data_IF_853233622640
#
_entry.id   IF_853233622640
#
_cell.length_a   1.000
_cell.length_b   1.000
_cell.length_c   1.000
_cell.angle_alpha   90.00
_cell.angle_beta   90.00
_cell.angle_gamma   90.00
#
_symmetry.space_group_name_H-M   'P 1'
#
loop_
_entity.id
_entity.type
_entity.pdbx_description
1 polymer ?
#
# COMPACT_ATOMS: atom_id res chain seq x y z
N UNK A 1 31.31 30.22 41.51
CA UNK A 1 32.76 30.54 40.85
C UNK A 1 32.25 30.05 39.62
N UNK A 2 31.51 30.55 38.04
CA UNK A 2 31.51 30.00 37.01
C UNK A 2 33.33 30.29 36.42
N UNK A 3 33.31 29.17 36.02
CA UNK A 3 34.77 28.56 35.03
C UNK A 3 34.78 29.26 33.52
N UNK A 4 35.41 30.12 33.04
CA UNK A 4 35.08 30.65 32.35
C UNK A 4 35.77 29.60 31.13
N UNK A 5 35.30 29.38 30.01
CA UNK A 5 35.14 27.92 29.06
C UNK A 5 36.54 28.94 28.05
N UNK A 6 36.97 28.90 27.51
CA UNK A 6 38.19 29.38 26.52
C UNK A 6 37.60 28.78 25.05
N UNK A 7 37.01 29.24 24.47
CA UNK A 7 36.60 29.40 23.04
C UNK A 7 37.66 28.54 21.89
N UNK A 8 38.33 28.15 21.41
CA UNK A 8 39.12 27.69 20.59
C UNK A 8 39.09 29.31 19.22
N UNK A 9 40.32 29.58 18.85
CA UNK A 9 40.65 30.61 18.20
C UNK A 9 40.95 29.84 16.96
N UNK A 10 39.92 30.05 16.05
CA UNK A 10 39.95 29.52 14.58
C UNK A 10 40.74 30.13 13.68
N UNK A 11 41.67 30.18 13.17
CA UNK A 11 41.84 30.49 11.73
C UNK A 11 41.84 30.32 10.44
N UNK A 12 41.80 31.39 9.89
CA UNK A 12 40.79 31.68 8.36
C UNK A 12 41.69 31.72 7.61
N UNK A 13 41.87 31.16 6.43
CA UNK A 13 42.36 31.31 5.09
C UNK A 13 41.82 31.79 4.23
N UNK A 14 42.37 32.71 3.75
CA UNK A 14 41.72 33.40 2.20
C UNK A 14 42.40 32.62 1.11
N UNK A 15 41.37 32.27 0.49
CA UNK A 15 41.15 31.97 -1.14
C UNK A 15 41.33 32.64 -2.28
N UNK A 16 41.89 32.24 -3.45
CA UNK A 16 42.83 33.16 -4.18
C UNK A 16 41.04 33.77 -5.37
N UNK A 17 39.98 33.40 -4.53
CA UNK A 17 38.75 33.39 -5.42
C UNK A 17 37.74 34.78 -4.16
N UNK A 18 38.94 35.28 -2.81
CA UNK A 18 38.23 36.13 -1.98
C UNK A 18 37.93 35.88 -1.03
N UNK A 19 36.83 34.61 -0.78
CA UNK A 19 36.68 33.79 0.19
C UNK A 19 37.57 33.47 1.22
N UNK A 20 36.79 33.60 2.85
CA UNK A 20 37.66 33.05 3.79
C UNK A 20 36.96 31.68 4.34
N UNK A 21 38.09 30.19 4.83
CA UNK A 21 37.04 29.40 5.08
C UNK A 21 38.09 28.83 5.73
N UNK A 22 37.93 28.27 7.04
CA UNK A 22 38.27 27.46 8.25
C UNK A 22 39.66 26.73 7.76
N UNK A 23 41.10 26.85 8.59
CA UNK A 23 42.05 26.56 8.44
C UNK A 23 42.07 24.86 9.24
N UNK A 24 41.83 23.54 8.20
CA UNK A 24 41.86 22.08 8.86
C UNK A 24 43.46 22.11 9.30
N UNK A 25 43.29 21.95 10.51
CA UNK A 25 44.30 21.35 10.96
C UNK A 25 45.23 20.45 10.07
N UNK A 26 46.78 20.61 10.38
CA UNK A 26 47.01 19.25 9.51
C UNK A 26 47.61 18.15 10.69
N UNK A 27 47.03 17.46 11.40
CA UNK A 27 46.96 16.67 12.67
C UNK A 27 47.32 15.13 11.74
N UNK A 28 48.27 14.63 11.91
CA UNK A 28 48.94 13.34 11.68
C UNK A 28 47.88 12.71 11.45
N UNK A 29 47.51 11.59 10.30
CA UNK A 29 47.03 10.38 10.26
C UNK A 29 48.09 9.37 10.25
N UNK A 30 47.36 8.85 11.52
CA UNK A 30 48.11 7.25 11.80
C UNK A 30 47.86 6.61 11.28
N UNK A 31 49.13 6.17 10.54
CA UNK A 31 49.06 5.21 9.33
C UNK A 31 48.75 3.54 10.23
N UNK A 32 47.86 3.32 10.72
CA UNK A 32 47.75 2.24 10.92
C UNK A 32 47.17 1.40 9.44
N UNK A 33 47.70 0.55 9.55
CA UNK A 33 48.24 -0.58 8.16
C UNK A 33 46.70 -1.00 7.58
N UNK A 34 46.41 -0.36 5.81
CA UNK A 34 45.99 -0.41 4.90
C UNK A 34 46.70 -1.64 3.78
N UNK A 35 47.31 -2.66 4.41
CA UNK A 35 48.18 -3.57 3.82
C UNK A 35 47.65 -4.73 3.70
N UNK A 36 46.19 -5.13 3.29
CA UNK A 36 46.87 -6.49 2.51
C UNK A 36 44.71 -7.06 2.20
N UNK A 37 44.59 -6.60 0.98
CA UNK A 37 43.59 -7.13 -0.06
C UNK A 37 43.78 -6.83 -1.14
N UNK A 38 44.66 -7.79 -1.76
CA UNK A 38 44.32 -6.58 -3.84
C UNK A 38 42.80 -7.34 -4.13
N UNK A 39 42.86 -6.12 -4.41
CA UNK A 39 41.39 -6.32 -5.41
C UNK A 39 41.47 -7.67 -6.47
N UNK A 40 40.77 -8.58 -6.35
CA UNK A 40 40.24 -9.86 -6.88
C UNK A 40 39.63 -8.84 -8.24
N UNK A 41 40.26 -9.93 -9.17
CA UNK A 41 39.75 -9.27 -10.62
C UNK A 41 38.29 -9.90 -10.81
N UNK A 42 37.63 -9.47 -9.97
CA UNK A 42 36.18 -9.98 -10.54
C UNK A 42 36.01 -9.97 -12.39
N UNK A 43 35.29 -10.67 -12.72
CA UNK A 43 35.26 -10.84 -14.15
C UNK A 43 33.76 -9.78 -14.31
N UNK A 44 34.56 -9.36 -15.51
CA UNK A 44 33.41 -8.20 -15.87
C UNK A 44 31.92 -8.73 -16.06
N UNK A 45 31.82 -9.60 -16.59
CA UNK A 45 30.25 -10.41 -16.55
C UNK A 45 30.14 -10.67 -15.15
N UNK A 46 30.75 -11.21 -14.04
CA UNK A 46 30.39 -11.08 -12.90
C UNK A 46 29.79 -10.25 -12.04
N UNK A 47 30.67 -9.19 -12.25
CA UNK A 47 30.63 -7.49 -12.12
C UNK A 47 29.09 -7.40 -12.27
N UNK A 48 28.94 -7.31 -13.78
CA UNK A 48 27.93 -7.10 -14.58
C UNK A 48 26.57 -7.66 -14.10
N UNK A 49 26.63 -8.90 -13.36
CA UNK A 49 25.60 -9.91 -13.16
C UNK A 49 25.06 -9.03 -11.68
N UNK A 50 25.70 -9.02 -10.66
CA UNK A 50 25.80 -8.73 -9.42
C UNK A 50 25.13 -7.15 -9.46
N UNK A 51 25.74 -6.27 -10.38
CA UNK A 51 25.24 -5.02 -10.28
C UNK A 51 23.61 -5.43 -10.93
N UNK A 52 23.85 -5.80 -11.75
CA UNK A 52 22.28 -6.15 -11.99
C UNK A 52 21.17 -6.77 -11.19
N UNK A 53 21.84 -7.68 -9.99
CA UNK A 53 20.90 -8.38 -9.13
C UNK A 53 20.46 -7.65 -8.18
N UNK A 54 21.42 -6.51 -7.98
CA UNK A 54 21.29 -5.79 -6.82
C UNK A 54 20.62 -4.29 -6.92
N UNK A 55 20.95 -3.64 -8.27
CA UNK A 55 19.96 -2.91 -8.77
C UNK A 55 17.97 -3.16 -8.00
N UNK A 56 17.94 -1.99 -7.54
CA UNK A 56 16.44 -1.70 -6.66
C UNK A 56 15.17 -1.33 -7.98
N UNK A 57 15.35 -1.39 -9.06
CA UNK A 57 14.85 -1.57 -10.15
C UNK A 57 14.52 -2.94 -11.16
N UNK A 58 15.20 -4.10 -11.15
CA UNK A 58 15.29 -5.24 -11.10
C UNK A 58 14.30 -6.11 -9.71
N UNK A 59 14.93 -5.55 -8.57
CA UNK A 59 14.15 -6.63 -7.06
C UNK A 59 12.76 -6.57 -7.17
N UNK A 60 12.41 -4.95 -7.60
CA UNK A 60 11.46 -4.25 -7.62
C UNK A 60 10.04 -5.46 -8.35
N UNK A 61 11.33 -5.18 -9.89
CA UNK A 61 10.49 -6.20 -10.87
C UNK A 61 10.33 -8.01 -10.50
N UNK A 62 11.39 -7.89 -10.18
CA UNK A 62 11.52 -9.66 -9.57
C UNK A 62 11.05 -9.98 -8.31
N UNK A 63 10.24 -8.70 -7.55
CA UNK A 63 9.12 -9.31 -6.49
C UNK A 63 7.73 -9.17 -6.71
N UNK A 64 7.42 -8.08 -7.52
CA UNK A 64 6.28 -7.33 -8.24
C UNK A 64 5.34 -8.56 -8.47
N UNK A 65 5.41 -9.91 -8.83
CA UNK A 65 4.81 -10.79 -8.99
C UNK A 65 4.57 -11.45 -7.80
N UNK A 66 4.72 -11.35 -6.71
CA UNK A 66 4.64 -12.17 -5.17
C UNK A 66 3.87 -11.04 -4.59
N UNK A 67 3.88 -10.03 -4.82
CA UNK A 67 2.73 -9.25 -4.63
C UNK A 67 1.84 -8.86 -4.66
N UNK A 68 1.45 -9.47 -6.12
CA UNK A 68 0.09 -9.20 -6.79
C UNK A 68 -0.91 -10.82 -6.81
N UNK A 69 -1.79 -10.37 -6.77
CA UNK A 69 -3.37 -11.27 -7.29
C UNK A 69 -2.98 -11.99 -8.78
N UNK A 70 -3.11 -12.98 -8.73
CA UNK A 70 -2.65 -13.58 -10.17
C UNK A 70 -4.01 -12.86 -11.16
N UNK A 71 -5.42 -13.21 -10.55
CA UNK A 71 -6.45 -13.31 -11.68
C UNK A 71 -6.90 -11.72 -11.78
N UNK A 72 -6.29 -10.67 -10.85
CA UNK A 72 -7.16 -9.47 -10.81
C UNK A 72 -5.71 -8.61 -11.28
N UNK A 73 -4.51 -8.81 -10.69
CA UNK A 73 -3.77 -8.05 -10.59
C UNK A 73 -3.28 -6.95 -9.97
N UNK A 74 -4.22 -7.28 -8.64
CA UNK A 74 -4.31 -6.47 -7.45
C UNK A 74 -3.18 -6.29 -6.39
N UNK A 75 -3.18 -5.79 -5.43
CA UNK A 75 -2.09 -6.61 -4.21
C UNK A 75 -2.69 -7.98 -3.82
N UNK A 76 -2.06 -8.67 -3.50
CA UNK A 76 -2.29 -9.89 -2.69
C UNK A 76 -2.67 -9.27 -1.15
N UNK A 77 -3.28 -10.35 0.29
CA UNK A 77 -3.23 -10.15 1.35
C UNK A 77 -2.30 -9.59 1.68
N UNK A 78 -1.37 -10.16 1.70
CA UNK A 78 -0.25 -9.61 2.59
C UNK A 78 0.69 -8.82 2.05
N UNK A 79 0.31 -7.96 0.95
CA UNK A 79 0.76 -6.81 0.35
C UNK A 79 -0.26 -5.61 0.70
N UNK A 80 -1.30 -6.31 0.98
CA UNK A 80 -2.09 -5.15 1.26
C UNK A 80 -2.07 -4.72 2.69
N UNK A 81 -2.53 -5.64 3.27
CA UNK A 81 -1.96 -5.67 5.34
C UNK A 81 -0.62 -4.58 5.38
N UNK A 82 0.33 -5.25 4.57
CA UNK A 82 1.84 -4.28 4.82
C UNK A 82 1.98 -2.82 4.71
N UNK A 83 1.30 -2.65 3.45
CA UNK A 83 0.69 -1.08 3.39
C UNK A 83 -0.56 -0.27 3.53
N UNK A 84 -1.13 -0.97 4.23
CA UNK A 84 -1.76 -0.46 5.11
C UNK A 84 -1.62 -0.29 6.56
N UNK A 85 -0.83 -1.29 7.26
CA UNK A 85 0.25 -0.94 8.41
C UNK A 85 1.23 0.39 8.17
N UNK A 86 1.75 0.61 6.94
CA UNK A 86 2.03 1.48 6.91
C UNK A 86 1.28 3.03 7.14
N UNK A 87 0.23 2.86 6.23
CA UNK A 87 -0.41 3.82 6.30
C UNK A 87 -0.91 4.57 8.15
N UNK A 88 -1.88 3.21 8.53
CA UNK A 88 -1.70 3.45 9.82
C UNK A 88 -0.85 4.25 11.21
N UNK A 89 0.17 3.57 10.56
CA UNK A 89 1.10 4.15 11.60
C UNK A 89 1.90 5.88 10.79
N UNK A 90 1.37 6.13 9.81
CA UNK A 90 1.10 7.84 9.20
C UNK A 90 0.44 8.71 9.38
N UNK A 91 -0.75 7.72 9.75
CA UNK A 91 -2.12 8.55 10.14
C UNK A 91 -2.16 8.74 11.49
N UNK A 92 -1.67 8.05 12.30
CA UNK A 92 -1.25 7.96 13.80
C UNK A 92 -0.35 9.35 14.08
N UNK A 93 0.61 9.60 13.52
CA UNK A 93 2.00 10.54 12.96
C UNK A 93 1.13 11.71 12.80
N UNK A 94 0.79 11.74 11.74
CA UNK A 94 0.15 13.22 11.12
C UNK A 94 -1.31 13.53 11.50
N UNK A 95 -1.97 12.74 12.00
CA UNK A 95 -3.38 13.00 12.74
C UNK A 95 -4.50 13.05 11.26
N UNK A 96 -4.06 11.84 10.49
CA UNK A 96 -4.80 12.06 9.14
C UNK A 96 -5.30 11.14 9.05
N UNK A 97 -6.87 10.70 8.61
CA UNK A 97 -7.67 9.31 8.92
C UNK A 97 -7.26 8.48 7.89
N UNK A 98 -7.43 7.29 8.05
CA UNK A 98 -6.91 6.14 6.79
C UNK A 98 -8.30 5.16 6.49
N UNK A 99 -9.07 5.46 6.05
CA UNK A 99 -10.53 4.40 5.60
C UNK A 99 -9.60 3.58 5.25
N UNK A 100 -10.47 1.70 5.24
CA UNK A 100 -10.21 0.95 4.64
C UNK A 100 -11.45 0.39 4.45
N UNK A 101 -11.54 -0.15 3.25
CA UNK A 101 -13.29 -0.65 3.06
C UNK A 101 -12.95 -1.81 2.51
N UNK A 102 -13.82 -2.82 3.01
CA UNK A 102 -14.07 -4.01 2.20
C UNK A 102 -15.21 -4.38 1.66
N UNK A 103 -14.95 -4.92 0.37
CA UNK A 103 -15.83 -5.01 -0.83
C UNK A 103 -16.05 -6.96 -1.02
N UNK A 104 -16.96 -7.06 -0.39
CA UNK A 104 -17.75 -8.12 -1.25
C UNK A 104 -18.44 -8.06 -1.93
N UNK A 105 -18.43 -9.48 -3.09
CA UNK A 105 -19.34 -9.91 -4.40
C UNK A 105 -20.38 -10.31 -3.61
N UNK A 106 -21.29 -10.10 -3.90
CA UNK A 106 -22.90 -11.18 -3.10
C UNK A 106 -22.75 -12.15 -4.20
N UNK A 107 -23.25 -13.64 -3.83
CA UNK A 107 -23.89 -14.06 -4.51
C UNK A 107 -22.95 -14.47 -5.54
N UNK A 108 -21.31 -14.64 -6.01
CA UNK A 108 -20.41 -15.12 -6.14
C UNK A 108 -20.67 -16.94 -6.19
N UNK A 109 -20.79 -17.38 -5.41
CA UNK A 109 -20.91 -19.36 -5.49
C UNK A 109 -22.02 -19.82 -6.23
N UNK A 110 -23.02 -18.95 -6.20
CA UNK A 110 -24.23 -19.17 -6.57
C UNK A 110 -24.36 -18.98 -8.29
N UNK A 111 -22.99 -17.60 -8.33
CA UNK A 111 -22.92 -17.42 -9.92
C UNK A 111 -22.21 -18.97 -10.48
N UNK A 112 -20.81 -18.88 -9.74
CA UNK A 112 -19.73 -20.04 -9.80
C UNK A 112 -20.50 -21.37 -10.41
N UNK A 113 -21.44 -21.84 -9.45
CA UNK A 113 -22.52 -23.04 -9.46
C UNK A 113 -23.46 -23.76 -10.28
N UNK A 114 -23.95 -22.01 -10.95
CA UNK A 114 -24.47 -21.75 -12.18
C UNK A 114 -23.95 -21.54 -13.36
N UNK A 115 -23.04 -20.74 -13.75
CA UNK A 115 -22.75 -20.63 -15.25
C UNK A 115 -21.13 -20.89 -14.92
N UNK A 116 -20.72 -21.53 -14.13
CA UNK A 116 -19.11 -21.82 -14.22
C UNK A 116 -18.33 -21.49 -13.68
N UNK A 117 -16.91 -21.86 -13.62
CA UNK A 117 -15.89 -21.21 -13.13
C UNK A 117 -15.41 -19.74 -13.85
N UNK A 118 -15.58 -20.03 -15.10
CA UNK A 118 -15.39 -18.90 -15.88
C UNK A 118 -16.21 -17.26 -15.41
N UNK A 119 -17.46 -17.82 -15.56
CA UNK A 119 -18.27 -16.58 -15.03
C UNK A 119 -18.24 -16.41 -13.68
N UNK A 120 -17.80 -16.75 -12.63
CA UNK A 120 -16.93 -16.36 -11.55
C UNK A 120 -16.00 -15.63 -11.90
N UNK A 121 -14.85 -16.03 -12.82
CA UNK A 121 -13.42 -15.89 -12.56
C UNK A 121 -14.05 -13.76 -13.41
N UNK A 122 -14.61 -14.34 -14.31
CA UNK A 122 -14.84 -13.02 -15.45
C UNK A 122 -15.67 -11.75 -14.52
N UNK A 123 -16.37 -12.27 -13.39
CA UNK A 123 -16.78 -11.26 -12.53
C UNK A 123 -15.80 -10.67 -10.71
N UNK A 124 -14.89 -11.51 -10.54
CA UNK A 124 -13.79 -11.02 -9.95
C UNK A 124 -12.95 -10.24 -10.58
N UNK A 125 -12.29 -10.37 -12.22
CA UNK A 125 -11.74 -9.62 -12.74
C UNK A 125 -12.34 -7.95 -13.01
N UNK A 126 -13.75 -8.42 -13.29
CA UNK A 126 -14.48 -6.87 -13.35
C UNK A 126 -14.70 -5.92 -12.79
N UNK A 127 -14.86 -6.63 -10.90
CA UNK A 127 -14.84 -6.21 -10.06
C UNK A 127 -13.37 -5.44 -9.36
N UNK A 128 -12.15 -6.15 -10.35
CA UNK A 128 -11.15 -5.83 -9.95
C UNK A 128 -10.97 -4.57 -11.01
N UNK A 129 -11.28 -4.55 -12.30
CA UNK A 129 -10.58 -3.28 -13.37
C UNK A 129 -11.55 -2.02 -12.37
N UNK A 130 -13.06 -2.29 -12.16
CA UNK A 130 -13.49 -1.46 -11.65
C UNK A 130 -13.02 -0.34 -10.68
N UNK A 131 -12.73 -1.20 -9.51
CA UNK A 131 -11.87 -0.51 -8.25
C UNK A 131 -10.90 -0.31 -9.01
N UNK A 132 -9.72 -0.28 -9.36
CA UNK A 132 -8.59 0.39 -10.07
C UNK A 132 -9.02 1.83 -11.28
N UNK A 133 -10.18 1.92 -11.70
CA UNK A 133 -10.52 2.99 -12.60
C UNK A 133 -11.54 3.91 -11.24
N UNK A 134 -12.00 3.26 -10.11
CA UNK A 134 -12.52 4.71 -9.64
C UNK A 134 -12.06 4.95 -7.92
N UNK A 135 -11.17 4.29 -8.25
CA UNK A 135 -9.76 4.44 -6.46
C UNK A 135 -9.22 6.18 -7.36
N UNK A 136 -8.51 6.58 -6.50
CA UNK A 136 -7.57 7.44 -6.62
C UNK A 136 -5.77 7.19 -7.01
N UNK A 137 -5.34 7.87 -7.68
CA UNK A 137 -3.62 6.89 -7.47
C UNK A 137 -2.80 7.16 -6.12
N UNK A 138 -3.62 7.32 -5.08
CA UNK A 138 -2.89 7.70 -3.95
C UNK A 138 -3.81 6.26 -2.74
N UNK A 139 -5.07 6.05 -3.68
CA UNK A 139 -5.41 4.71 -2.88
C UNK A 139 -4.95 3.43 -3.26
N UNK A 140 -4.84 2.82 -2.88
CA UNK A 140 -4.68 1.40 -3.05
C UNK A 140 -5.68 -0.14 -2.77
N UNK A 141 -5.77 -1.08 -4.05
CA UNK A 141 -6.69 -1.63 -4.09
C UNK A 141 -5.99 -3.18 -3.65
N UNK A 142 -7.12 -4.11 -2.87
CA UNK A 142 -5.83 -5.66 -2.85
C UNK A 142 -7.57 -6.52 -3.14
N UNK A 143 -6.58 -7.67 -3.35
CA UNK A 143 -7.77 -9.03 -2.88
C UNK A 143 -6.93 -9.61 -1.35
N UNK A 144 -8.19 -9.81 -1.04
CA UNK A 144 -8.01 -10.39 0.97
C UNK A 144 -8.33 -11.84 0.82
N UNK A 145 -9.67 -12.45 -0.32
CA UNK A 145 -10.10 -13.67 -0.19
C UNK A 145 -11.03 -13.68 -1.64
N UNK A 146 -11.27 -15.01 -1.29
CA UNK A 146 -11.67 -15.33 -3.17
C UNK A 146 -12.60 -14.90 -3.79
N UNK A 147 -13.81 -13.92 -2.64
CA UNK A 147 -14.85 -12.73 -3.12
C UNK A 147 -14.65 -11.65 -2.71
N UNK A 148 -13.80 -11.25 -1.71
CA UNK A 148 -13.53 -10.24 -0.82
C UNK A 148 -12.05 -8.99 -1.39
N UNK A 149 -12.30 -7.63 -1.04
CA UNK A 149 -11.54 -7.13 -1.74
C UNK A 149 -11.28 -6.06 -0.61
N UNK A 150 -10.39 -5.01 -0.63
CA UNK A 150 -10.21 -4.14 0.18
C UNK A 150 -9.24 -2.86 -0.58
N UNK A 151 -9.96 -2.13 -0.47
CA UNK A 151 -9.86 -0.83 -0.85
C UNK A 151 -9.29 0.33 0.00
N UNK A 152 -8.11 0.60 0.40
CA UNK A 152 -7.16 1.51 1.40
C UNK A 152 -7.21 3.00 0.98
N UNK A 153 -7.71 3.92 1.74
CA UNK A 153 -7.79 5.38 1.25
C UNK A 153 -7.04 5.91 2.50
N UNK A 154 -5.98 6.32 2.49
CA UNK A 154 -5.27 7.30 2.78
C UNK A 154 -5.77 9.14 2.59
N UNK A 155 -5.27 9.79 3.70
CA UNK A 155 -5.81 10.81 3.96
C UNK A 155 -7.45 11.03 3.72
N UNK A 156 -8.14 9.96 4.42
CA UNK A 156 -10.22 10.19 3.90
C UNK A 156 -10.79 9.73 5.02
N UNK A 157 -11.33 10.28 5.43
CA UNK A 157 -12.28 9.92 6.36
C UNK A 157 -13.67 9.32 5.79
N UNK A 158 -14.17 8.54 6.52
CA UNK A 158 -15.28 7.50 6.15
C UNK A 158 -16.24 7.49 4.86
N UNK A 159 -16.98 8.82 5.20
CA UNK A 159 -17.93 9.26 4.40
C UNK A 159 -17.40 9.80 2.69
N UNK A 160 -16.34 10.40 2.35
CA UNK A 160 -15.95 10.59 1.27
C UNK A 160 -15.40 9.16 0.82
N UNK A 161 -14.78 8.13 1.45
CA UNK A 161 -14.55 6.99 1.33
C UNK A 161 -15.63 5.77 0.10
N UNK A 162 -16.66 6.04 1.40
CA UNK A 162 -17.96 4.87 0.69
C UNK A 162 -18.75 5.81 -0.24
N UNK A 163 -18.19 7.23 -1.09
CA UNK A 163 -18.75 7.64 -2.35
C UNK A 163 -18.48 6.59 -3.36
N UNK A 164 -16.91 6.06 -3.35
CA UNK A 164 -15.99 5.18 -4.31
C UNK A 164 -16.64 4.01 -4.88
N UNK A 165 -17.41 3.14 -3.66
CA UNK A 165 -17.98 2.28 -3.34
C UNK A 165 -19.39 2.36 -3.97
N UNK A 166 -20.16 3.66 -3.45
CA UNK A 166 -21.52 3.99 -3.96
C UNK A 166 -21.31 3.99 -5.64
N UNK A 167 -20.11 4.14 -6.56
CA UNK A 167 -20.30 4.63 -7.61
C UNK A 167 -19.71 3.39 -8.41
N UNK A 168 -19.24 2.49 -7.83
CA UNK A 168 -18.88 1.05 -7.98
C UNK A 168 -19.96 -0.03 -8.25
N UNK A 169 -21.26 0.16 -6.96
CA UNK A 169 -22.09 -0.52 -7.02
C UNK A 169 -23.21 -0.33 -7.99
N UNK A 170 -23.44 0.87 -8.49
CA UNK A 170 -24.20 1.29 -9.68
C UNK A 170 -23.75 0.57 -10.86
N UNK A 171 -22.24 0.28 -10.91
CA UNK A 171 -21.88 0.18 -12.55
C UNK A 171 -21.81 -1.68 -12.24
N UNK A 172 -21.38 -2.38 -10.90
CA UNK A 172 -21.85 -3.99 -10.61
C UNK A 172 -23.55 -4.33 -11.11
N UNK A 173 -24.66 -3.30 -10.56
CA UNK A 173 -26.11 -3.20 -10.49
C UNK A 173 -26.42 -2.97 -12.16
N UNK A 174 -25.76 -2.07 -13.11
CA UNK A 174 -26.10 -1.66 -14.17
C UNK A 174 -25.49 -3.41 -15.09
N UNK A 175 -23.95 -3.60 -14.85
CA UNK A 175 -23.81 -4.78 -15.62
C UNK A 175 -24.59 -6.06 -15.71
N UNK A 176 -25.60 -6.19 -13.84
CA UNK A 176 -26.46 -7.26 -13.63
C UNK A 176 -27.58 -7.32 -14.37
N UNK A 177 -28.40 -5.69 -14.65
CA UNK A 177 -29.23 -5.68 -15.59
C UNK A 177 -29.32 -5.69 -16.90
N UNK A 178 -27.94 -5.71 -17.46
CA UNK A 178 -27.76 -6.21 -18.80
C UNK A 178 -27.68 -7.79 -18.95
N UNK A 179 -27.41 -8.90 -17.88
CA UNK A 179 -27.73 -9.93 -18.63
C UNK A 179 -29.20 -10.71 -17.85
N UNK A 180 -30.27 -10.65 -18.64
CA UNK A 180 -31.62 -11.17 -18.34
C UNK A 180 -31.36 -12.46 -17.63
N UNK A 181 -30.72 -13.32 -17.59
CA UNK A 181 -30.21 -14.50 -16.98
C UNK A 181 -29.21 -15.14 -16.15
N UNK A 182 -28.45 -13.31 -15.46
CA UNK A 182 -27.53 -13.92 -14.69
C UNK A 182 -28.08 -13.58 -13.14
N UNK A 183 -27.68 -14.08 -12.05
CA UNK A 183 -28.02 -13.65 -10.38
C UNK A 183 -27.45 -11.79 -10.41
N UNK A 184 -28.34 -11.05 -9.54
CA UNK A 184 -28.16 -9.91 -9.50
C UNK A 184 -26.92 -9.29 -8.75
N UNK A 185 -25.25 -9.72 -9.41
CA UNK A 185 -24.61 -9.62 -8.93
C UNK A 185 -24.20 -8.26 -8.00
N UNK A 186 -24.44 -7.92 -6.93
CA UNK A 186 -24.62 -6.51 -6.50
C UNK A 186 -22.90 -6.57 -5.28
N UNK A 187 -22.67 -5.61 -4.57
CA UNK A 187 -21.48 -5.65 -3.92
C UNK A 187 -22.07 -5.40 -2.15
N UNK A 188 -21.77 -5.95 -1.25
CA UNK A 188 -21.58 -5.44 0.22
C UNK A 188 -20.10 -4.94 0.90
N UNK A 189 -20.94 -3.81 1.60
CA UNK A 189 -19.42 -3.14 1.83
C UNK A 189 -19.12 -3.11 3.41
N UNK A 190 -18.21 -3.33 4.26
CA UNK A 190 -17.91 -2.86 5.75
C UNK A 190 -16.53 -1.70 5.69
N UNK A 191 -16.59 -0.48 6.44
CA UNK A 191 -16.07 0.31 6.46
C UNK A 191 -15.02 0.30 8.07
N UNK A 192 -14.24 0.81 8.40
CA UNK A 192 -13.96 1.13 8.76
C UNK A 192 -12.30 2.52 9.09
N UNK A 193 -12.29 3.35 9.66
CA UNK A 193 -11.59 4.14 9.82
C UNK A 193 -10.59 4.69 11.08
N UNK A 194 -9.62 4.83 10.92
CA UNK A 194 -8.21 5.35 11.90
C UNK A 194 -8.46 6.23 11.77
N UNK A 195 -8.25 7.22 13.25
CA UNK A 195 -7.95 6.81 14.18
C UNK A 195 -9.68 6.65 15.27
N UNK A 196 -10.67 6.51 14.40
CA UNK A 196 -11.88 6.71 15.14
C UNK A 196 -12.67 5.22 15.59
N UNK A 197 -12.33 4.26 14.37
CA UNK A 197 -12.16 2.80 14.98
C UNK A 197 -11.10 2.12 15.12
N UNK A 198 -10.19 2.84 15.77
CA UNK A 198 -9.18 2.05 16.16
C UNK A 198 -7.72 2.56 15.43
N UNK A 199 -6.81 1.90 15.89
CA UNK A 199 -4.95 2.95 15.63
C UNK A 199 -4.33 1.65 15.57
N UNK A 200 -4.73 0.15 14.75
CA UNK A 200 -4.03 -0.49 14.95
C UNK A 200 -4.75 -1.59 13.35
N UNK A 201 -3.78 -2.38 12.91
CA UNK A 201 -3.79 -2.88 11.45
C UNK A 201 -5.83 -3.82 11.47
N UNK A 202 -5.22 -4.85 12.84
CA UNK A 202 -6.23 -5.82 13.29
C UNK A 202 -7.41 -5.13 14.02
N UNK A 203 -7.03 -4.27 14.28
CA UNK A 203 -8.75 -3.80 15.03
C UNK A 203 -9.43 -3.38 13.83
N UNK A 204 -9.05 -2.28 12.66
CA UNK A 204 -9.44 -1.85 11.78
C UNK A 204 -10.13 -2.93 10.68
N UNK A 205 -9.43 -3.58 10.41
CA UNK A 205 -10.04 -4.98 9.37
C UNK A 205 -10.93 -5.70 10.44
N UNK A 206 -10.96 -6.01 11.72
CA UNK A 206 -12.32 -6.92 12.25
C UNK A 206 -13.38 -6.24 12.42
N UNK A 207 -13.24 -4.43 12.50
CA UNK A 207 -14.36 -3.93 12.44
C UNK A 207 -14.99 -3.23 10.92
N UNK A 208 -13.64 -3.55 9.90
CA UNK A 208 -14.57 -3.66 8.32
C UNK A 208 -15.22 -4.75 8.18
N UNK A 209 -14.87 -5.79 8.59
CA UNK A 209 -14.93 -7.11 8.77
C UNK A 209 -16.71 -7.54 8.99
N UNK A 210 -16.90 -6.85 10.86
CA UNK A 210 -18.12 -6.88 11.12
C UNK A 210 -19.09 -6.18 10.69
N UNK A 211 -18.99 -4.64 10.26
CA UNK A 211 -19.33 -4.16 9.38
C UNK A 211 -20.60 -4.65 7.98
N UNK A 212 -19.40 -5.24 7.02
CA UNK A 212 -19.64 -6.06 6.40
C UNK A 212 -20.43 -7.22 6.22
N UNK A 213 -20.46 -7.98 7.40
CA UNK A 213 -21.17 -9.18 7.94
C UNK A 213 -22.59 -8.53 8.37
N UNK A 214 -22.80 -7.34 8.65
CA UNK A 214 -24.36 -6.59 8.84
C UNK A 214 -24.58 -6.29 7.56
N UNK A 215 -24.13 -6.14 6.76
CA UNK A 215 -24.11 -5.21 5.13
C UNK A 215 -25.03 -6.78 4.75
N UNK A 216 -23.89 -8.19 4.78
CA UNK A 216 -24.50 -9.18 3.74
C UNK A 216 -26.40 -9.66 4.47
N UNK A 217 -26.26 -9.28 5.87
CA UNK A 217 -27.40 -9.84 6.94
C UNK A 217 -28.52 -9.10 6.32
N UNK A 218 -28.26 -8.11 5.63
CA UNK A 218 -29.71 -6.96 5.35
C UNK A 218 -30.20 -7.12 3.67
N UNK A 219 -29.70 -8.72 3.81
CA UNK A 219 -30.51 -8.60 1.94
C UNK A 219 -28.84 -8.44 0.83
N UNK A 220 -27.63 -7.95 1.40
CA UNK A 220 -27.01 -7.40 0.65
C UNK A 220 -27.48 -6.09 -0.12
N UNK A 221 -26.36 -6.25 -0.97
CA UNK A 221 -26.54 -4.68 -1.72
C UNK A 221 -26.55 -3.16 -0.56
N UNK A 222 -26.12 -3.37 0.37
CA UNK A 222 -26.06 -2.57 1.44
C UNK A 222 -24.69 -2.13 1.86
N UNK A 223 -24.50 -0.78 2.92
CA UNK A 223 -23.19 -0.34 3.14
C UNK A 223 -23.41 0.00 4.57
N UNK A 224 -22.71 -0.45 5.67
CA UNK A 224 -22.38 -0.16 6.99
C UNK A 224 -21.02 0.20 7.02
N UNK A 225 -21.33 1.42 8.28
CA UNK A 225 -20.00 1.80 8.84
C UNK A 225 -20.39 3.11 10.16
N UNK A 226 -19.44 2.55 10.88
CA UNK A 226 -19.45 3.39 12.02
C UNK A 226 -19.92 4.73 12.08
N UNK A 227 -21.03 5.43 12.57
CA UNK A 227 -21.88 6.87 12.61
C UNK A 227 -20.45 7.73 13.22
#
# INVERSE_FOLDING_TARGET
>A
MFSASVMPTINWIRTKTGTNIPAVPKTAVASEKISQFPPRPVKAKQVKREIRDTDPSFLLEKNLPQLLDRETGLLNRSATEWKLNYEVLRAKRYHRPVTILLVCIDNLDQTVDKYGPLAGAELITYLGSLLKEHTRDTDFVGRIEHNLFAIVCPETAQAPALQIVRRIGRQMQARAQSFTNRPNNTVSVGAACAPYDGDCVNILIQKALQHLEMAKRQDGDCMFFSA
#
